data_IF_247228321926
#
_entry.id   IF_247228321926
#
_cell.length_a   1.000
_cell.length_b   1.000
_cell.length_c   1.000
_cell.angle_alpha   90.00
_cell.angle_beta   90.00
_cell.angle_gamma   90.00
#
_symmetry.space_group_name_H-M   'P 1'
#
loop_
_entity.id
_entity.type
_entity.pdbx_description
1 polymer ?
#
# COMPACT_ATOMS: atom_id res chain seq x y z
N UNK A 1 0.50 -7.84 -36.66
CA UNK A 1 -0.43 -7.46 -35.95
C UNK A 1 -0.99 -6.00 -35.69
N UNK A 2 -2.26 -5.69 -36.25
CA UNK A 2 -2.49 -4.40 -36.28
C UNK A 2 -2.20 -2.92 -35.25
N UNK A 3 -1.90 -2.06 -35.42
CA UNK A 3 -1.31 -1.08 -34.37
C UNK A 3 -2.66 -0.38 -33.77
N UNK A 4 -3.79 -0.25 -34.42
CA UNK A 4 -5.16 0.57 -34.27
C UNK A 4 -6.11 -0.48 -34.54
N UNK A 5 -7.11 -1.16 -33.55
CA UNK A 5 -8.59 -1.90 -33.66
C UNK A 5 -9.66 -0.93 -32.61
N UNK A 6 -10.72 -0.77 -33.76
CA UNK A 6 -11.87 0.14 -32.91
C UNK A 6 -12.80 -0.99 -32.71
N UNK A 7 -13.80 -1.03 -31.96
CA UNK A 7 -15.14 -1.75 -31.02
C UNK A 7 -14.21 -2.81 -31.21
N UNK A 8 -13.15 -3.21 -29.93
CA UNK A 8 -12.15 -4.04 -29.40
C UNK A 8 -13.36 -5.44 -28.87
N UNK A 9 -13.54 -6.28 -28.77
CA UNK A 9 -13.85 -7.46 -28.05
C UNK A 9 -12.17 -8.04 -27.37
N UNK A 10 -12.50 -7.70 -25.97
CA UNK A 10 -11.19 -8.27 -24.86
C UNK A 10 -11.28 -9.63 -24.09
N UNK A 11 -10.39 -10.24 -24.54
CA UNK A 11 -10.06 -12.02 -23.83
C UNK A 11 -8.84 -11.61 -22.73
N UNK A 12 -9.29 -12.45 -21.74
CA UNK A 12 -8.69 -12.12 -20.77
C UNK A 12 -7.95 -13.85 -20.13
N UNK A 13 -6.98 -14.36 -20.57
CA UNK A 13 -6.29 -15.01 -20.27
C UNK A 13 -5.16 -15.49 -18.83
N UNK A 14 -5.59 -16.46 -18.39
CA UNK A 14 -4.47 -16.85 -17.18
C UNK A 14 -3.98 -18.52 -18.16
N UNK A 15 -3.82 -18.99 -19.09
CA UNK A 15 -3.69 -19.70 -19.59
C UNK A 15 -2.74 -19.77 -20.82
N UNK A 16 -1.42 -20.76 -20.79
CA UNK A 16 -0.29 -20.47 -21.44
C UNK A 16 -0.48 -21.09 -22.96
N UNK A 17 -0.09 -20.32 -24.22
CA UNK A 17 -0.42 -20.62 -25.41
C UNK A 17 1.00 -20.90 -25.86
N UNK A 18 1.73 -21.84 -25.04
CA UNK A 18 3.17 -22.18 -25.76
C UNK A 18 3.27 -23.97 -25.35
N UNK A 19 4.75 -24.84 -25.58
CA UNK A 19 4.81 -25.81 -25.23
C UNK A 19 4.72 -26.17 -23.73
N UNK A 20 4.51 -26.83 -22.55
CA UNK A 20 5.10 -27.59 -21.92
C UNK A 20 6.03 -27.67 -21.46
N UNK A 21 7.08 -26.70 -20.64
CA UNK A 21 8.54 -27.23 -20.84
C UNK A 21 8.81 -28.40 -19.50
N UNK A 22 7.89 -28.65 -18.46
CA UNK A 22 7.33 -29.32 -17.98
C UNK A 22 7.15 -30.93 -18.17
N UNK A 23 7.44 -31.12 -19.25
CA UNK A 23 7.84 -32.91 -19.70
C UNK A 23 8.62 -33.62 -20.14
N UNK A 24 9.69 -33.34 -19.28
CA UNK A 24 10.95 -33.57 -19.05
C UNK A 24 11.30 -35.08 -19.08
N UNK A 25 10.22 -35.37 -18.01
CA UNK A 25 10.43 -37.03 -17.88
C UNK A 25 9.64 -38.16 -18.59
N UNK A 26 9.24 -37.76 -19.45
CA UNK A 26 8.43 -38.79 -20.52
C UNK A 26 9.56 -39.77 -21.19
N UNK A 27 9.65 -41.04 -20.60
CA UNK A 27 10.08 -42.07 -21.48
C UNK A 27 9.69 -42.38 -23.04
N UNK A 28 10.40 -42.45 -24.05
CA UNK A 28 10.19 -42.95 -25.09
C UNK A 28 11.03 -43.86 -25.75
N UNK A 29 10.22 -44.48 -26.46
CA UNK A 29 10.71 -46.19 -26.69
C UNK A 29 11.13 -46.14 -28.14
N UNK A 30 10.89 -44.91 -28.69
CA UNK A 30 11.02 -44.70 -30.40
C UNK A 30 10.89 -43.37 -30.92
N UNK A 31 11.77 -42.62 -31.56
CA UNK A 31 12.03 -41.29 -32.06
C UNK A 31 10.58 -40.98 -33.29
N UNK A 32 9.83 -41.97 -33.46
CA UNK A 32 8.71 -41.41 -34.19
C UNK A 32 8.45 -40.88 -33.07
N UNK A 33 8.04 -41.67 -32.20
CA UNK A 33 6.65 -41.30 -30.59
C UNK A 33 7.01 -40.09 -30.28
N UNK A 34 8.16 -39.15 -30.26
CA UNK A 34 8.93 -38.22 -29.67
C UNK A 34 8.32 -37.16 -30.30
N UNK A 35 8.68 -37.82 -32.29
CA UNK A 35 7.96 -36.63 -33.41
C UNK A 35 6.84 -36.25 -33.50
N UNK A 36 5.86 -37.49 -33.41
CA UNK A 36 3.93 -37.64 -32.73
C UNK A 36 3.45 -36.70 -31.63
N UNK A 37 4.08 -37.02 -30.63
CA UNK A 37 3.79 -35.94 -29.15
C UNK A 37 4.21 -34.80 -29.28
N UNK A 38 5.43 -34.16 -30.51
CA UNK A 38 5.51 -32.70 -30.12
C UNK A 38 4.27 -32.42 -31.28
N UNK A 39 4.07 -32.70 -32.33
CA UNK A 39 3.22 -33.09 -33.22
C UNK A 39 1.43 -32.42 -33.03
N UNK A 40 1.46 -33.33 -31.74
CA UNK A 40 0.12 -33.67 -31.11
C UNK A 40 -0.35 -32.64 -30.14
N UNK A 41 0.83 -32.22 -29.10
CA UNK A 41 0.99 -30.92 -28.12
C UNK A 41 0.74 -29.84 -29.25
N UNK A 42 1.68 -29.69 -30.31
CA UNK A 42 1.13 -28.12 -31.21
C UNK A 42 0.25 -28.30 -31.67
N UNK A 43 -0.92 -29.23 -32.26
CA UNK A 43 -2.30 -29.17 -33.04
C UNK A 43 -3.09 -28.97 -31.58
N UNK A 44 -2.75 -29.20 -30.16
CA UNK A 44 -3.83 -29.53 -29.01
C UNK A 44 -3.83 -27.81 -28.88
N UNK A 45 -2.73 -26.91 -28.77
CA UNK A 45 -2.13 -25.18 -28.71
C UNK A 45 -2.84 -24.81 -30.15
N UNK A 46 -2.63 -24.93 -31.37
CA UNK A 46 -3.15 -24.39 -32.25
C UNK A 46 -4.53 -24.40 -32.33
N UNK A 47 -5.07 -25.61 -31.65
CA UNK A 47 -6.53 -25.92 -32.12
C UNK A 47 -7.32 -24.83 -30.84
N UNK A 48 -6.61 -24.69 -29.57
CA UNK A 48 -6.89 -23.43 -28.79
C UNK A 48 -6.83 -22.32 -29.18
N UNK A 49 -6.28 -21.81 -30.27
CA UNK A 49 -5.45 -20.58 -30.82
C UNK A 49 -7.10 -19.88 -32.28
N UNK A 50 -7.28 -21.77 -32.17
CA UNK A 50 -8.20 -20.76 -33.64
C UNK A 50 -9.79 -20.97 -32.57
N UNK A 51 -10.50 -21.55 -31.27
CA UNK A 51 -11.15 -21.69 -30.65
C UNK A 51 -11.40 -20.10 -30.11
N UNK A 52 -9.92 -19.62 -29.79
CA UNK A 52 -9.95 -18.00 -29.21
C UNK A 52 -10.44 -17.00 -30.63
N UNK A 53 -9.61 -17.42 -31.59
CA UNK A 53 -9.93 -16.78 -33.05
C UNK A 53 -11.91 -16.64 -33.28
N UNK A 54 -12.11 -17.88 -33.50
CA UNK A 54 -13.62 -18.06 -33.68
C UNK A 54 -14.45 -17.57 -32.45
N UNK A 55 -13.75 -17.02 -31.59
CA UNK A 55 -14.60 -16.14 -30.55
C UNK A 55 -15.14 -15.06 -30.54
N UNK A 56 -14.42 -14.21 -31.50
CA UNK A 56 -14.58 -13.46 -32.28
C UNK A 56 -13.61 -12.03 -31.16
N UNK A 57 -12.22 -12.11 -30.18
CA UNK A 57 -11.80 -11.54 -29.59
C UNK A 57 -10.89 -11.10 -30.71
N UNK A 58 -10.32 -9.47 -30.90
CA UNK A 58 -10.00 -8.99 -31.47
C UNK A 58 -8.69 -8.59 -30.50
N UNK A 59 -8.79 -9.17 -29.00
CA UNK A 59 -7.34 -8.47 -28.40
C UNK A 59 -7.87 -9.89 -27.57
N UNK A 60 -6.71 -10.26 -27.42
CA UNK A 60 -5.89 -11.54 -26.31
C UNK A 60 -5.01 -10.92 -25.04
N UNK A 61 -5.31 -10.83 -24.00
CA UNK A 61 -4.36 -10.51 -23.00
C UNK A 61 -4.13 -11.98 -22.01
N UNK A 62 -2.85 -12.50 -22.25
CA UNK A 62 -3.09 -13.34 -21.55
C UNK A 62 -1.45 -12.83 -19.85
N UNK A 63 -1.97 -13.81 -19.32
CA UNK A 63 -0.91 -13.22 -17.91
C UNK A 63 0.67 -14.72 -18.33
N UNK A 64 0.21 -15.60 -19.18
CA UNK A 64 1.05 -16.28 -19.39
C UNK A 64 1.92 -16.08 -20.52
N UNK A 65 2.85 -17.00 -20.99
CA UNK A 65 3.62 -17.11 -22.21
C UNK A 65 2.77 -17.19 -23.35
N UNK A 66 3.15 -16.44 -24.42
CA UNK A 66 2.56 -17.12 -25.91
C UNK A 66 3.82 -17.02 -26.87
N UNK A 67 3.83 -18.45 -27.22
CA UNK A 67 4.89 -18.82 -28.44
C UNK A 67 4.43 -18.38 -29.50
N UNK A 68 5.94 -18.00 -30.70
CA UNK A 68 5.79 -17.20 -31.73
C UNK A 68 5.04 -17.50 -32.59
N UNK A 69 4.72 -19.03 -32.82
CA UNK A 69 3.74 -19.38 -33.56
C UNK A 69 2.61 -19.47 -33.82
N UNK A 70 2.05 -19.03 -32.64
CA UNK A 70 0.83 -18.96 -31.77
C UNK A 70 0.51 -17.41 -32.21
N UNK A 71 1.73 -16.49 -31.75
CA UNK A 71 1.80 -14.94 -32.37
C UNK A 71 1.58 -14.75 -33.95
N UNK A 72 1.91 -15.98 -34.67
CA UNK A 72 2.06 -15.25 -35.78
C UNK A 72 0.75 -15.98 -36.42
N UNK A 73 -0.19 -16.99 -35.83
CA UNK A 73 -1.47 -17.39 -35.93
C UNK A 73 -2.18 -16.50 -35.89
N UNK A 74 -2.41 -15.33 -34.38
CA UNK A 74 -3.05 -14.20 -34.19
C UNK A 74 -2.65 -13.10 -35.17
N UNK A 75 -1.15 -12.69 -35.53
CA UNK A 75 -1.03 -11.99 -36.35
C UNK A 75 -1.35 -12.08 -37.69
N UNK A 76 -2.00 -13.24 -38.49
CA UNK A 76 -2.41 -13.57 -39.36
C UNK A 76 -3.95 -13.25 -39.40
N UNK A 77 -5.02 -13.74 -38.18
CA UNK A 77 -6.21 -13.13 -38.06
C UNK A 77 -7.01 -11.83 -38.09
N UNK A 78 -5.30 -10.99 -37.55
CA UNK A 78 -5.64 -9.96 -37.14
C UNK A 78 -6.04 -9.39 -35.73
N UNK A 79 -5.67 -9.96 -34.79
CA UNK A 79 -5.54 -10.35 -33.67
C UNK A 79 -4.78 -9.62 -32.37
N UNK A 80 -4.90 -8.78 -31.74
CA UNK A 80 -3.62 -8.21 -30.84
C UNK A 80 -3.46 -9.28 -29.83
N UNK A 81 -2.39 -10.10 -29.91
CA UNK A 81 -1.82 -10.78 -28.66
C UNK A 81 -1.11 -9.96 -27.32
N UNK A 82 -1.23 -10.14 -26.20
CA UNK A 82 -0.58 -9.31 -25.43
C UNK A 82 0.15 -10.80 -24.87
N UNK A 83 1.42 -10.44 -23.97
CA UNK A 83 1.85 -12.09 -23.38
C UNK A 83 2.37 -11.71 -22.32
N UNK A 84 2.19 -12.04 -21.66
CA UNK A 84 3.09 -11.68 -19.80
C UNK A 84 2.64 -10.49 -18.78
N UNK A 85 1.51 -10.31 -19.53
CA UNK A 85 0.49 -9.10 -18.38
C UNK A 85 0.47 -9.49 -17.34
N UNK A 86 1.00 -8.48 -16.47
CA UNK A 86 0.90 -8.98 -15.12
C UNK A 86 -0.38 -8.43 -14.21
N UNK A 87 -0.17 -9.99 -12.94
CA UNK A 87 -1.84 -10.13 -12.68
C UNK A 87 -2.58 -9.18 -12.24
N UNK A 88 -1.58 -8.17 -11.44
CA UNK A 88 -2.37 -7.52 -10.78
C UNK A 88 -3.22 -6.03 -11.22
N UNK A 89 -2.95 -6.29 -13.11
CA UNK A 89 -3.78 -5.25 -13.77
C UNK A 89 -5.23 -6.27 -14.27
N UNK A 90 -5.23 -7.55 -13.85
CA UNK A 90 -6.60 -8.23 -14.78
C UNK A 90 -7.68 -7.59 -13.60
N UNK A 91 -7.50 -7.52 -12.33
CA UNK A 91 -8.83 -6.91 -11.89
C UNK A 91 -9.21 -5.31 -12.22
N UNK A 92 -7.88 -4.58 -12.66
CA UNK A 92 -8.22 -3.49 -13.25
C UNK A 92 -9.03 -3.68 -14.52
N UNK A 93 -8.48 -4.58 -15.24
CA UNK A 93 -9.19 -4.79 -16.74
C UNK A 93 -10.66 -4.80 -16.64
N UNK A 94 -10.80 -6.07 -16.24
CA UNK A 94 -11.94 -6.80 -15.64
C UNK A 94 -13.00 -5.94 -15.15
N UNK A 95 -12.62 -5.01 -14.30
CA UNK A 95 -13.62 -3.69 -13.84
C UNK A 95 -13.88 -2.86 -14.60
N UNK A 96 -13.22 -2.51 -15.66
CA UNK A 96 -13.37 -1.48 -16.69
C UNK A 96 -13.91 -1.76 -18.01
N UNK A 97 -13.88 -3.42 -18.57
CA UNK A 97 -14.21 -3.44 -19.48
C UNK A 97 -15.46 -4.99 -19.41
N UNK A 98 -15.68 -5.19 -18.76
CA UNK A 98 -16.40 -6.60 -18.40
C UNK A 98 -15.86 -7.84 -18.74
N UNK A 99 -14.47 -7.98 -19.07
CA UNK A 99 -14.59 -9.23 -19.28
C UNK A 99 -13.79 -10.42 -18.06
N UNK A 100 -14.06 -11.29 -18.36
CA UNK A 100 -13.82 -12.49 -17.03
C UNK A 100 -12.78 -13.04 -17.44
N UNK A 101 -11.81 -13.57 -16.51
CA UNK A 101 -10.37 -14.13 -16.61
C UNK A 101 -10.96 -15.87 -16.92
N UNK A 102 -10.43 -16.03 -17.76
CA UNK A 102 -10.51 -18.14 -17.94
C UNK A 102 -9.07 -18.46 -17.63
N UNK A 103 -8.87 -19.08 -16.57
CA UNK A 103 -7.99 -19.72 -16.38
C UNK A 103 -7.34 -21.31 -17.39
N UNK A 104 -8.32 -21.73 -17.81
CA UNK A 104 -8.30 -23.00 -18.91
C UNK A 104 -9.22 -22.63 -20.02
N UNK A 105 -8.97 -22.54 -21.31
CA UNK A 105 -9.56 -21.44 -22.03
C UNK A 105 -10.79 -23.39 -23.08
N UNK A 106 -11.89 -23.23 -22.88
CA UNK A 106 -12.08 -24.27 -23.19
C UNK A 106 -13.62 -24.17 -24.37
N UNK A 107 -13.45 -23.19 -25.23
CA UNK A 107 -14.16 -22.26 -25.94
C UNK A 107 -15.37 -21.39 -25.53
N UNK A 108 -15.49 -21.30 -24.36
CA UNK A 108 -16.60 -20.35 -23.44
C UNK A 108 -15.85 -19.30 -22.90
N UNK A 109 -15.98 -18.03 -23.26
CA UNK A 109 -15.48 -16.77 -22.53
C UNK A 109 -16.09 -15.54 -22.28
N UNK A 110 -16.50 -15.13 -21.03
CA UNK A 110 -17.00 -13.56 -21.25
C UNK A 110 -15.83 -12.63 -22.07
N UNK A 111 -16.38 -11.88 -22.88
CA UNK A 111 -15.71 -10.93 -23.46
C UNK A 111 -15.90 -9.63 -22.99
N UNK A 112 -14.60 -9.10 -23.06
CA UNK A 112 -15.11 -7.37 -22.26
C UNK A 112 -15.32 -6.59 -23.69
N UNK A 113 -15.57 -5.64 -23.48
CA UNK A 113 -15.64 -4.21 -24.58
C UNK A 113 -15.01 -3.21 -24.44
N UNK A 114 -14.53 -2.41 -25.42
CA UNK A 114 -13.25 -1.18 -25.78
C UNK A 114 -13.43 -0.63 -27.02
N UNK A 115 -13.79 0.73 -26.99
CA UNK A 115 -13.95 0.99 -28.32
C UNK A 115 -12.81 1.68 -28.89
N UNK A 116 -11.41 2.00 -28.63
CA UNK A 116 -10.41 1.74 -29.17
C UNK A 116 -8.88 1.71 -28.95
N UNK A 117 -8.15 0.81 -29.39
CA UNK A 117 -6.94 0.19 -29.02
C UNK A 117 -5.66 0.65 -29.58
N UNK A 118 -4.74 1.07 -29.09
CA UNK A 118 -4.07 1.61 -29.60
C UNK A 118 -2.29 1.01 -28.97
N UNK A 119 -1.69 0.20 -30.22
CA UNK A 119 -0.19 0.34 -30.43
C UNK A 119 0.89 1.15 -30.42
N UNK A 120 1.43 1.96 -29.09
CA UNK A 120 2.60 2.92 -29.23
C UNK A 120 3.71 2.05 -29.26
N UNK A 121 4.37 2.48 -29.88
CA UNK A 121 5.75 2.53 -29.98
C UNK A 121 6.61 3.42 -29.48
N UNK A 122 7.23 3.33 -28.09
CA UNK A 122 8.20 4.58 -27.37
C UNK A 122 9.80 4.24 -28.13
N UNK A 123 9.99 5.00 -28.18
CA UNK A 123 11.46 5.94 -29.09
C UNK A 123 12.15 4.87 -28.46
N UNK A 124 12.46 4.21 -27.37
CA UNK A 124 13.26 3.06 -26.80
C UNK A 124 12.90 1.83 -27.06
N UNK A 125 12.15 1.72 -28.30
CA UNK A 125 11.94 0.38 -28.78
C UNK A 125 11.08 -0.28 -28.58
N UNK A 126 10.30 -0.27 -27.13
CA UNK A 126 9.45 -0.94 -26.17
C UNK A 126 8.19 0.17 -26.92
N UNK A 127 6.88 -1.17 -26.90
CA UNK A 127 5.57 -1.33 -26.96
C UNK A 127 4.77 -0.75 -26.01
N UNK A 128 3.84 0.15 -25.90
CA UNK A 128 2.75 0.41 -24.91
C UNK A 128 1.22 -0.03 -25.92
N UNK A 129 0.53 -0.73 -24.59
CA UNK A 129 -0.46 -1.04 -25.52
C UNK A 129 -1.68 0.28 -24.75
N UNK A 130 -2.41 0.70 -25.48
CA UNK A 130 -3.28 1.92 -24.57
C UNK A 130 -4.88 1.45 -24.78
N UNK A 131 -5.58 1.20 -23.53
CA UNK A 131 -7.09 0.92 -24.09
C UNK A 131 -8.09 2.07 -23.75
N UNK A 132 -8.85 2.69 -24.57
CA UNK A 132 -9.54 3.76 -24.58
C UNK A 132 -10.94 3.53 -25.21
N UNK A 133 -11.34 4.58 -24.25
CA UNK A 133 -13.27 4.80 -24.58
C UNK A 133 -13.50 3.64 -23.73
N UNK A 134 -13.40 2.85 -22.51
CA UNK A 134 -13.95 1.96 -21.64
C UNK A 134 -15.43 2.82 -20.94
N UNK A 135 -15.82 2.10 -20.50
CA UNK A 135 -17.68 2.57 -20.41
C UNK A 135 -17.32 3.23 -18.37
N UNK A 136 -16.50 2.85 -18.01
CA UNK A 136 -15.98 3.82 -16.68
C UNK A 136 -14.86 4.71 -16.76
N UNK A 137 -15.04 5.41 -16.00
CA UNK A 137 -14.07 6.50 -16.08
C UNK A 137 -12.79 6.18 -14.68
N UNK A 138 -12.03 5.39 -16.01
CA UNK A 138 -11.02 5.53 -15.27
C UNK A 138 -9.85 6.07 -16.37
N UNK A 139 -8.42 6.49 -16.30
CA UNK A 139 -7.19 7.29 -16.76
C UNK A 139 -5.82 7.13 -15.81
N UNK A 140 -5.02 6.74 -16.80
CA UNK A 140 -4.19 6.08 -16.78
C UNK A 140 -3.07 7.17 -17.19
N UNK A 141 -2.54 7.97 -16.18
CA UNK A 141 -1.40 8.93 -16.23
C UNK A 141 0.53 7.83 -16.62
N UNK A 142 0.42 8.54 -17.83
CA UNK A 142 2.28 7.98 -17.73
C UNK A 142 2.92 9.08 -17.84
N UNK A 143 3.95 8.81 -17.55
CA UNK A 143 5.08 10.22 -16.59
C UNK A 143 5.96 9.28 -17.31
N UNK A 144 6.99 10.52 -18.30
CA UNK A 144 8.48 9.78 -18.70
C UNK A 144 9.36 11.68 -18.26
N UNK A 145 10.28 10.44 -17.46
CA UNK A 145 11.51 11.91 -16.53
C UNK A 145 12.82 11.04 -16.95
N UNK A 146 13.67 11.52 -17.29
CA UNK A 146 15.06 11.60 -17.66
C UNK A 146 15.60 10.80 -17.33
N UNK A 147 15.37 10.49 -15.44
CA UNK A 147 16.15 9.67 -14.65
C UNK A 147 14.84 8.46 -13.94
N UNK A 148 15.33 7.42 -13.26
CA UNK A 148 14.13 6.59 -12.88
C UNK A 148 14.11 7.04 -11.30
N UNK A 149 14.58 7.89 -11.23
CA UNK A 149 14.53 8.36 -9.55
C UNK A 149 13.60 9.77 -10.16
N UNK A 150 13.80 10.44 -11.02
CA UNK A 150 12.54 11.78 -11.03
C UNK A 150 11.26 10.80 -11.67
N UNK A 151 11.32 9.90 -12.36
CA UNK A 151 9.91 9.06 -12.52
C UNK A 151 9.78 8.40 -10.60
N UNK A 152 10.25 8.20 -9.86
CA UNK A 152 9.96 7.99 -8.22
C UNK A 152 9.47 9.18 -8.02
N UNK A 153 10.26 10.01 -7.77
CA UNK A 153 10.01 11.37 -7.64
C UNK A 153 8.27 11.81 -7.76
N UNK A 154 8.24 12.43 -8.93
CA UNK A 154 6.86 12.67 -9.77
C UNK A 154 5.78 11.33 -9.23
N UNK A 155 5.67 10.16 -9.77
CA UNK A 155 5.23 9.42 -9.15
C UNK A 155 4.46 9.15 -7.96
N UNK A 156 5.03 9.25 -7.06
CA UNK A 156 4.92 9.74 -5.63
C UNK A 156 4.12 10.92 -5.52
N UNK A 157 4.76 11.98 -5.74
CA UNK A 157 3.93 13.74 -5.76
C UNK A 157 2.86 13.39 -6.20
N UNK A 158 2.63 13.47 -7.80
CA UNK A 158 1.29 12.71 -8.18
C UNK A 158 0.22 11.93 -7.36
N UNK A 159 0.40 11.11 -7.02
CA UNK A 159 0.00 9.75 -6.01
C UNK A 159 -0.31 10.74 -4.80
N UNK A 160 0.16 11.65 -3.94
CA UNK A 160 0.17 12.69 -2.92
C UNK A 160 -1.06 13.37 -3.68
N UNK A 161 -0.89 14.36 -4.12
CA UNK A 161 -1.20 15.58 -5.39
C UNK A 161 -3.08 14.32 -5.29
N UNK A 162 -3.40 13.61 -5.86
CA UNK A 162 -4.54 12.81 -6.39
C UNK A 162 -5.37 12.82 -4.68
N UNK A 163 -4.54 11.99 -3.94
CA UNK A 163 -5.60 11.94 -2.78
C UNK A 163 -5.68 13.15 -1.76
N UNK A 164 -4.89 13.89 -1.76
CA UNK A 164 -5.24 15.25 -1.21
C UNK A 164 -6.52 15.96 -1.88
N UNK A 165 -6.85 15.74 -3.49
CA UNK A 165 -7.91 16.14 -4.44
C UNK A 165 -9.06 15.54 -3.89
N UNK A 166 -8.57 13.67 -3.68
CA UNK A 166 -9.95 13.03 -3.41
C UNK A 166 -10.78 13.30 -1.98
N UNK A 167 -9.50 13.98 -0.78
CA UNK A 167 -9.90 14.24 0.51
C UNK A 167 -10.68 15.79 0.42
N UNK A 168 -10.58 16.54 -0.32
CA UNK A 168 -10.80 17.94 -0.66
C UNK A 168 -12.26 17.71 -1.15
N UNK A 169 -12.62 16.77 -1.96
CA UNK A 169 -13.76 16.47 -2.84
C UNK A 169 -14.56 15.78 -2.05
N UNK A 170 -14.31 15.20 -1.17
CA UNK A 170 -15.15 14.12 -0.37
C UNK A 170 -15.91 14.74 1.15
N UNK A 171 -14.72 15.74 0.94
CA UNK A 171 -14.95 16.51 2.61
C UNK A 171 -15.80 17.63 2.62
N UNK A 172 -15.33 18.26 0.98
CA UNK A 172 -16.23 19.89 0.69
C UNK A 172 -15.66 20.60 1.87
N UNK A 173 -14.44 20.18 2.25
CA UNK A 173 -13.84 21.32 3.78
C UNK A 173 -12.44 21.40 3.61
N UNK A 174 -11.86 22.90 3.73
CA UNK A 174 -11.22 23.26 3.27
C UNK A 174 -10.15 24.63 4.34
N UNK A 175 -9.02 24.22 4.60
CA UNK A 175 -8.13 24.97 5.36
C UNK A 175 -7.12 25.68 5.10
N UNK A 176 -6.43 27.27 5.88
CA UNK A 176 -5.22 27.60 5.13
C UNK A 176 -4.19 26.78 5.27
N UNK A 177 -3.67 26.72 4.52
CA UNK A 177 -1.95 25.88 4.54
C UNK A 177 -1.25 26.74 4.90
N UNK A 178 0.04 26.01 4.43
CA UNK A 178 1.03 26.55 4.74
C UNK A 178 1.59 26.98 6.33
N UNK A 179 0.87 25.92 7.52
CA UNK A 179 0.86 25.90 8.79
C UNK A 179 0.19 27.41 9.59
N UNK A 180 -0.02 27.97 8.80
CA UNK A 180 -0.76 29.18 9.28
C UNK A 180 -2.29 28.45 10.18
N UNK A 181 -2.30 27.80 9.99
CA UNK A 181 -3.51 27.48 11.16
C UNK A 181 -2.68 26.68 12.34
N UNK A 182 -1.24 26.00 11.93
CA UNK A 182 -1.00 25.58 13.15
C UNK A 182 -0.39 26.64 14.36
N UNK A 183 -0.06 27.69 13.50
CA UNK A 183 -0.02 28.90 14.34
C UNK A 183 -1.13 29.94 14.69
N UNK A 184 -2.31 29.76 14.07
CA UNK A 184 -3.43 29.82 15.07
C UNK A 184 -3.72 29.19 16.25
N UNK A 185 -3.50 28.17 16.22
CA UNK A 185 -3.53 26.92 17.39
C UNK A 185 -2.66 27.07 18.27
N UNK A 186 -1.49 27.31 18.05
CA UNK A 186 -0.49 27.82 18.94
C UNK A 186 -1.10 29.16 19.90
N UNK A 187 -1.37 30.11 19.02
CA UNK A 187 -2.05 31.28 20.13
C UNK A 187 -3.76 31.25 20.72
N UNK A 188 -4.07 30.45 20.17
CA UNK A 188 -5.50 30.01 20.98
C UNK A 188 -5.03 28.97 22.56
N UNK A 189 -4.13 28.37 21.95
CA UNK A 189 -3.46 27.34 23.37
C UNK A 189 -2.88 28.16 24.22
N UNK A 190 -2.23 29.42 24.30
CA UNK A 190 -1.90 29.73 24.99
C UNK A 190 -2.71 30.76 25.67
N UNK A 191 -3.66 31.02 24.82
CA UNK A 191 -5.15 32.05 25.80
C UNK A 191 -5.61 30.82 26.67
N UNK A 192 -5.71 29.58 26.57
CA UNK A 192 -6.17 28.78 27.73
C UNK A 192 -5.46 28.91 29.49
N UNK A 193 -6.28 29.60 30.27
CA UNK A 193 -6.26 29.11 31.53
C UNK A 193 -6.74 28.20 31.96
N UNK A 194 -5.67 26.77 31.81
CA UNK A 194 -6.08 25.68 32.65
C UNK A 194 -4.96 25.23 33.74
N UNK A 195 -5.47 24.15 34.60
CA UNK A 195 -4.54 23.58 35.81
C UNK A 195 -3.63 22.80 35.14
N UNK A 196 -3.27 22.27 33.82
CA UNK A 196 -2.35 21.91 33.29
C UNK A 196 -1.84 22.59 32.46
N UNK A 197 -1.59 24.05 32.57
CA UNK A 197 -0.89 25.03 31.92
C UNK A 197 0.64 24.49 30.89
N UNK A 198 1.25 24.09 32.07
CA UNK A 198 3.00 23.57 32.02
C UNK A 198 3.06 22.59 30.46
N UNK A 199 1.29 21.49 30.57
CA UNK A 199 1.95 20.51 29.81
C UNK A 199 1.49 21.33 28.19
N UNK A 200 0.80 21.99 28.13
CA UNK A 200 -0.50 22.99 27.06
C UNK A 200 0.86 23.92 26.72
N UNK A 201 1.69 24.21 27.09
CA UNK A 201 2.91 25.48 26.98
C UNK A 201 3.95 24.19 26.04
N UNK A 202 4.38 23.20 26.70
CA UNK A 202 5.05 21.91 26.17
C UNK A 202 4.46 21.48 24.71
N UNK A 203 3.42 21.16 24.55
CA UNK A 203 2.42 20.99 23.20
C UNK A 203 2.16 22.23 22.57
N UNK A 204 2.48 23.11 22.70
CA UNK A 204 2.54 24.80 22.18
C UNK A 204 4.20 25.09 21.78
N UNK A 205 5.15 24.77 22.55
CA UNK A 205 6.69 25.01 22.25
C UNK A 205 6.92 23.49 20.91
N UNK A 206 6.31 22.56 21.75
CA UNK A 206 6.46 21.16 19.97
C UNK A 206 5.93 21.53 18.73
N UNK A 207 4.59 22.30 19.14
CA UNK A 207 3.96 22.58 17.79
C UNK A 207 4.86 23.93 16.76
N UNK A 208 5.48 25.00 17.31
CA UNK A 208 6.07 25.84 17.29
C UNK A 208 7.28 25.65 16.58
N UNK A 209 8.27 24.54 17.18
CA UNK A 209 9.37 23.84 16.69
C UNK A 209 9.36 23.19 15.48
N UNK A 210 8.22 22.22 15.03
CA UNK A 210 7.77 21.94 14.00
C UNK A 210 7.34 22.85 13.26
N UNK A 211 6.82 23.56 12.61
CA UNK A 211 6.67 24.80 11.98
C UNK A 211 7.90 25.33 12.06
N UNK A 212 8.97 25.50 12.51
CA UNK A 212 9.87 26.42 12.61
C UNK A 212 10.96 25.28 11.47
N UNK A 213 10.90 23.89 12.01
CA UNK A 213 12.03 23.29 11.06
C UNK A 213 10.97 22.86 9.78
N UNK A 214 9.97 23.36 9.44
CA UNK A 214 9.31 23.00 8.28
C UNK A 214 9.53 23.88 7.33
N UNK A 215 9.34 25.77 7.80
CA UNK A 215 8.95 26.47 7.02
C UNK A 215 10.13 27.41 7.25
N UNK A 216 10.71 27.51 8.19
CA UNK A 216 11.53 28.74 8.55
C UNK A 216 12.86 28.24 8.60
N UNK A 217 13.21 26.80 8.83
CA UNK A 217 14.87 26.59 8.27
C UNK A 217 15.72 26.60 9.49
N UNK A 218 14.31 26.51 10.75
CA UNK A 218 14.68 26.64 12.44
C UNK A 218 15.26 28.06 12.48
N UNK A 219 15.08 29.35 11.73
CA UNK A 219 15.12 30.86 12.27
C UNK A 219 14.02 31.13 13.40
N UNK A 220 14.51 31.05 14.14
CA UNK A 220 13.68 31.79 15.50
C UNK A 220 12.93 33.03 15.12
N UNK A 221 13.40 34.08 14.39
CA UNK A 221 13.67 35.46 14.13
C UNK A 221 11.96 35.81 13.60
N UNK A 222 12.39 34.40 11.98
CA UNK A 222 11.08 34.82 11.65
C UNK A 222 9.67 33.93 12.32
N UNK A 223 9.94 33.00 13.00
CA UNK A 223 8.86 32.48 13.64
C UNK A 223 8.07 33.28 14.57
N UNK A 224 9.05 33.82 15.14
CA UNK A 224 8.61 34.90 16.35
C UNK A 224 7.66 36.22 15.75
N UNK A 225 8.38 36.85 14.51
CA UNK A 225 7.59 37.73 13.45
C UNK A 225 6.23 36.91 13.15
N UNK A 226 6.12 35.76 12.76
CA UNK A 226 5.00 34.98 12.24
C UNK A 226 4.26 35.13 13.27
N UNK A 227 4.25 34.74 14.37
CA UNK A 227 3.43 34.53 15.54
C UNK A 227 2.67 36.08 15.52
N UNK A 228 3.44 37.44 16.24
CA UNK A 228 3.63 38.26 16.57
C UNK A 228 2.27 38.68 15.22
N UNK A 229 2.80 38.45 13.90
CA UNK A 229 1.58 38.88 12.74
C UNK A 229 0.17 38.34 12.78
N UNK A 230 0.37 37.23 13.31
CA UNK A 230 -0.88 36.38 13.47
C UNK A 230 -1.53 37.10 15.05
N UNK A 231 -0.95 37.27 15.85
CA UNK A 231 -1.89 37.88 17.11
C UNK A 231 -2.22 39.43 16.37
N UNK A 232 -1.68 40.31 15.70
CA UNK A 232 -2.38 41.87 15.22
C UNK A 232 -3.06 41.42 14.98
N UNK A 233 -2.53 40.85 13.16
CA UNK A 233 -4.14 41.16 12.25
C UNK A 233 -5.02 40.33 12.27
N UNK A 234 -4.69 38.91 13.01
CA UNK A 234 -5.30 37.48 12.73
C UNK A 234 -5.28 37.36 11.55
N UNK A 235 -4.76 37.43 10.77
CA UNK A 235 -4.58 37.03 8.98
C UNK A 235 -3.66 35.82 9.31
N UNK A 236 -4.31 34.85 8.35
CA UNK A 236 -3.32 33.45 8.36
C UNK A 236 -2.47 33.69 6.95
N UNK A 237 -0.75 34.14 7.34
CA UNK A 237 0.07 34.56 6.36
C UNK A 237 1.30 32.77 6.64
N UNK A 238 1.90 32.60 5.88
CA UNK A 238 3.07 32.07 5.28
C UNK A 238 4.22 32.51 5.03
N UNK A 239 5.37 32.46 5.69
CA UNK A 239 6.74 32.85 5.35
C UNK A 239 6.94 32.01 3.80
N UNK A 240 7.35 33.19 2.93
CA UNK A 240 7.70 33.04 1.58
C UNK A 240 8.73 33.61 1.61
N UNK A 241 9.87 32.73 0.97
CA UNK A 241 11.58 33.63 1.14
C UNK A 241 11.62 34.48 2.22
N UNK A 242 11.95 35.97 2.16
CA UNK A 242 12.11 37.13 2.77
C UNK A 242 10.37 37.76 3.14
N UNK A 243 9.39 37.23 2.90
CA UNK A 243 8.14 37.86 3.14
C UNK A 243 7.09 37.04 3.41
N UNK A 244 5.64 37.65 4.11
CA UNK A 244 4.68 36.78 4.54
C UNK A 244 3.86 37.11 3.85
N UNK A 245 2.87 35.96 3.40
CA UNK A 245 2.25 36.40 2.24
C UNK A 245 0.98 35.49 2.66
N UNK A 246 -0.03 36.70 2.56
CA UNK A 246 -1.88 36.12 3.01
C UNK A 246 -2.01 34.46 2.23
N UNK A 247 -2.11 33.63 3.07
CA UNK A 247 -2.35 32.12 2.75
C UNK A 247 -3.46 32.37 1.78
N UNK A 248 -4.72 32.85 2.00
CA UNK A 248 -5.92 32.96 1.59
C UNK A 248 -6.02 33.47 0.09
N UNK A 249 -4.97 34.85 0.10
CA UNK A 249 -4.97 35.23 -1.22
C UNK A 249 -4.37 34.98 -1.95
N UNK A 250 -3.18 33.80 -1.88
CA UNK A 250 -2.26 33.57 -2.30
C UNK A 250 -3.15 31.84 -3.42
N UNK A 251 -4.17 31.32 -2.94
CA UNK A 251 -5.21 30.01 -3.13
C UNK A 251 -4.01 29.14 -2.20
N UNK A 252 -3.68 29.36 -1.18
CA UNK A 252 -2.60 27.82 -0.12
C UNK A 252 -3.85 27.48 0.52
N UNK A 253 -4.35 26.22 0.07
CA UNK A 253 -4.80 25.46 0.80
C UNK A 253 -4.85 24.54 1.32
N UNK A 254 -4.73 23.73 2.34
CA UNK A 254 -4.77 22.24 3.02
C UNK A 254 -6.03 21.63 3.38
N UNK A 255 -6.04 19.99 3.17
CA UNK A 255 -7.58 19.37 3.80
C UNK A 255 -7.47 19.44 5.36
N UNK A 256 -9.29 19.61 5.70
CA UNK A 256 -9.03 20.03 7.37
C UNK A 256 -8.64 18.85 7.70
N UNK A 257 -9.00 17.44 7.26
CA UNK A 257 -9.24 16.05 7.91
C UNK A 257 -7.93 15.51 8.03
N UNK A 258 -6.89 16.01 7.44
CA UNK A 258 -5.66 15.98 6.96
C UNK A 258 -4.77 16.26 8.36
N UNK A 259 -5.26 17.53 8.64
CA UNK A 259 -5.06 18.05 10.01
C UNK A 259 -5.27 17.40 10.79
N UNK A 260 -6.51 17.31 11.46
CA UNK A 260 -7.00 16.63 12.48
C UNK A 260 -6.46 15.24 13.08
N UNK A 261 -6.43 14.99 11.59
CA UNK A 261 -5.98 13.32 11.95
C UNK A 261 -4.30 13.62 12.55
N UNK A 262 -3.37 14.44 11.63
CA UNK A 262 -2.24 14.34 12.43
C UNK A 262 -2.22 14.71 13.26
N UNK A 263 -2.75 15.71 13.94
CA UNK A 263 -2.79 15.95 15.38
C UNK A 263 -2.90 14.82 16.38
N UNK A 264 -4.39 14.21 16.08
CA UNK A 264 -5.14 13.13 17.05
C UNK A 264 -3.92 12.01 16.55
N UNK A 265 -3.04 11.05 15.53
CA UNK A 265 -2.17 10.38 15.84
C UNK A 265 -1.23 10.85 16.74
N UNK A 266 -0.56 12.07 16.41
CA UNK A 266 0.03 12.95 17.42
C UNK A 266 0.36 12.49 18.10
N UNK A 267 -0.84 12.39 18.76
CA UNK A 267 -1.01 12.74 20.68
C UNK A 267 -1.66 11.33 20.80
N UNK A 268 -2.34 10.48 20.25
CA UNK A 268 -2.15 8.84 20.39
C UNK A 268 -0.82 8.70 20.38
N UNK A 269 -0.17 8.51 19.52
CA UNK A 269 1.60 8.15 19.44
C UNK A 269 2.28 8.49 20.71
N UNK A 270 1.84 9.84 21.37
CA UNK A 270 2.88 10.16 22.14
C UNK A 270 2.20 9.57 23.43
N UNK A 271 0.65 9.30 23.73
CA UNK A 271 0.28 9.11 25.19
C UNK A 271 0.84 7.49 24.70
N UNK A 272 1.20 6.60 23.85
CA UNK A 272 1.67 4.95 23.84
C UNK A 272 2.88 5.13 24.58
N UNK A 273 4.00 6.05 23.88
CA UNK A 273 5.35 6.18 24.50
C UNK A 273 5.52 6.51 26.17
N UNK A 274 4.63 7.28 26.20
CA UNK A 274 4.44 7.89 27.36
C UNK A 274 3.82 7.28 28.87
N UNK A 275 3.18 5.55 28.44
CA UNK A 275 2.96 4.74 28.97
C UNK A 275 3.85 4.05 29.14
N UNK A 276 4.78 3.64 28.02
CA UNK A 276 6.27 2.37 28.53
C UNK A 276 6.85 2.89 29.26
N UNK A 277 6.81 2.31 30.52
CA UNK A 277 8.18 2.34 31.79
C UNK A 277 9.18 1.83 31.76
N UNK A 278 9.02 0.64 30.84
CA UNK A 278 10.52 -0.19 30.49
C UNK A 278 10.64 -0.85 29.36
N UNK A 279 11.22 -0.87 28.65
CA UNK A 279 11.73 -1.63 27.36
C UNK A 279 12.51 -2.25 27.37
N UNK A 280 12.32 -3.83 27.71
CA UNK A 280 12.72 -4.93 28.05
C UNK A 280 13.04 -5.39 26.48
N UNK A 281 14.26 -5.40 26.17
CA UNK A 281 14.85 -5.99 24.78
C UNK A 281 15.25 -7.51 24.93
N UNK A 282 15.06 -7.98 24.62
CA UNK A 282 15.19 -9.99 24.35
C UNK A 282 16.16 -10.50 23.53
N UNK A 283 17.32 -9.26 23.29
CA UNK A 283 18.61 -9.97 22.85
C UNK A 283 19.43 -11.04 23.62
N UNK A 284 18.78 -11.18 24.73
CA UNK A 284 19.59 -12.46 25.53
C UNK A 284 18.55 -13.99 25.63
N UNK A 285 17.66 -13.71 24.59
CA UNK A 285 16.77 -14.96 24.91
C UNK A 285 17.14 -15.77 23.68
N UNK A 286 17.60 -14.99 22.39
CA UNK A 286 18.19 -15.63 21.10
C UNK A 286 19.16 -16.38 21.44
N UNK A 287 20.27 -16.14 22.05
CA UNK A 287 21.66 -17.14 21.96
C UNK A 287 21.30 -18.73 23.06
N UNK A 288 20.88 -18.21 23.90
CA UNK A 288 20.43 -19.22 25.01
C UNK A 288 19.16 -20.10 24.40
N UNK A 289 18.40 -19.72 23.80
CA UNK A 289 17.05 -20.66 23.07
C UNK A 289 17.52 -21.31 21.74
N UNK A 290 18.31 -20.38 21.08
CA UNK A 290 18.63 -21.83 19.96
C UNK A 290 19.56 -22.42 20.02
N UNK A 291 21.05 -22.34 20.71
CA UNK A 291 21.69 -22.81 21.58
C UNK A 291 20.95 -24.68 22.00
N UNK A 292 19.64 -24.61 22.41
CA UNK A 292 19.07 -25.58 23.08
C UNK A 292 18.19 -26.64 21.58
N UNK A 293 17.75 -25.48 21.02
CA UNK A 293 16.82 -26.42 20.18
C UNK A 293 17.99 -26.83 19.19
N UNK A 294 18.96 -26.49 19.04
CA UNK A 294 19.79 -27.37 18.20
C UNK A 294 20.41 -28.67 18.55
N UNK A 295 20.44 -28.84 20.37
CA UNK A 295 20.97 -30.09 20.64
C UNK A 295 19.63 -31.00 20.96
N UNK A 296 18.59 -30.73 20.47
CA UNK A 296 17.61 -31.48 20.50
C UNK A 296 16.95 -31.80 19.21
N UNK A 297 17.45 -31.72 17.78
CA UNK A 297 17.28 -32.02 16.41
C UNK A 297 18.35 -33.43 16.03
N UNK A 298 17.85 -34.44 16.04
CA UNK A 298 19.15 -35.51 15.63
C UNK A 298 19.68 -34.88 14.55
N UNK A 299 20.78 -35.32 14.58
CA UNK A 299 21.33 -35.27 13.38
C UNK A 299 21.17 -36.29 12.01
N UNK A 300 20.62 -36.26 11.05
CA UNK A 300 20.59 -37.24 10.04
C UNK A 300 21.43 -38.16 9.83
N UNK A 301 21.83 -39.19 9.76
CA UNK A 301 22.95 -39.63 9.62
C UNK A 301 24.28 -39.14 8.58
N UNK A 302 25.44 -39.80 8.47
CA UNK A 302 26.56 -39.12 7.99
C UNK A 302 26.77 -40.26 6.98
N UNK A 303 26.49 -39.61 5.77
CA UNK A 303 26.90 -39.70 4.33
C UNK A 303 26.67 -38.40 3.77
N UNK A 304 28.58 -37.63 3.74
CA UNK A 304 28.90 -36.63 2.65
C UNK A 304 28.65 -35.54 3.15
N UNK A 305 29.09 -34.34 3.59
CA UNK A 305 30.00 -33.39 3.08
C UNK A 305 31.03 -32.87 4.02
N UNK A 306 31.78 -32.27 3.35
CA UNK A 306 33.24 -32.19 3.79
C UNK A 306 33.25 -30.52 4.54
N UNK A 307 33.95 -29.90 5.04
CA UNK A 307 34.67 -28.67 5.61
C UNK A 307 34.40 -28.43 6.91
N UNK A 308 35.12 -27.94 7.91
CA UNK A 308 35.37 -27.76 9.05
C UNK A 308 35.40 -26.16 9.65
N UNK A 309 34.81 -25.74 11.06
CA UNK A 309 34.82 -24.40 11.24
C UNK A 309 35.23 -25.02 12.77
N UNK A 310 36.37 -24.87 13.37
CA UNK A 310 36.13 -25.74 14.86
C UNK A 310 35.92 -24.31 15.63
N UNK A 311 35.68 -23.53 16.06
CA UNK A 311 35.93 -22.48 17.80
C UNK A 311 35.93 -23.62 19.20
N UNK A 312 37.21 -23.50 19.11
CA UNK A 312 37.78 -23.85 20.68
C UNK A 312 37.05 -22.69 21.35
N UNK A 313 36.10 -23.16 22.62
CA UNK A 313 35.77 -21.98 23.97
C UNK A 313 36.27 -23.21 24.84
N UNK A 314 36.72 -22.91 25.61
CA UNK A 314 36.97 -24.22 26.99
C UNK A 314 35.72 -24.37 27.91
N UNK A 315 35.35 -25.51 28.20
CA UNK A 315 34.26 -25.97 28.88
C UNK A 315 34.91 -25.88 30.86
N UNK A 316 33.68 -25.09 31.38
CA UNK A 316 33.83 -25.05 32.82
C UNK A 316 32.89 -26.04 33.01
N UNK A 317 32.78 -26.80 34.18
CA UNK A 317 32.16 -28.09 34.40
C UNK A 317 31.09 -27.55 35.32
N UNK A 318 29.42 -27.86 35.51
CA UNK A 318 28.38 -27.33 36.11
C UNK A 318 28.38 -27.82 37.32
N UNK A 319 27.58 -27.32 38.94
CA UNK A 319 26.78 -27.73 39.48
C UNK A 319 25.37 -27.29 40.02
N UNK A 320 24.45 -27.34 39.58
CA UNK A 320 22.94 -27.37 39.72
C UNK A 320 22.41 -29.07 39.55
N UNK A 321 21.86 -29.57 40.45
CA UNK A 321 20.87 -30.74 40.22
C UNK A 321 20.03 -30.41 39.15
N UNK A 322 19.98 -31.24 37.87
CA UNK A 322 18.48 -32.10 37.40
C UNK A 322 17.45 -31.67 38.12
N UNK A 323 17.15 -32.49 39.38
CA UNK A 323 15.55 -32.27 39.81
C UNK A 323 15.41 -31.08 40.20
N UNK A 324 16.27 -30.27 40.48
CA UNK A 324 15.51 -28.74 40.91
C UNK A 324 15.51 -27.78 39.86
N UNK A 325 15.64 -27.80 38.57
CA UNK A 325 15.23 -27.17 37.61
C UNK A 325 13.82 -27.53 37.16
N UNK A 326 13.68 -28.64 37.15
CA UNK A 326 12.59 -29.14 36.41
C UNK A 326 10.96 -29.07 37.43
N UNK A 327 11.63 -29.14 38.84
CA UNK A 327 10.53 -28.03 39.47
C UNK A 327 10.06 -27.08 39.91
N UNK A 328 11.06 -26.20 39.16
CA UNK A 328 10.62 -24.81 39.09
C UNK A 328 10.03 -24.72 37.95
N UNK A 329 10.33 -25.01 36.67
CA UNK A 329 9.67 -25.29 35.39
C UNK A 329 8.01 -25.77 35.39
N UNK A 330 7.86 -26.98 35.87
CA UNK A 330 6.59 -27.18 36.44
C UNK A 330 5.51 -26.36 37.13
N UNK A 331 6.35 -25.40 38.16
CA UNK A 331 5.54 -24.91 39.18
C UNK A 331 5.15 -23.19 38.13
N UNK A 332 6.17 -23.02 37.18
CA UNK A 332 5.97 -21.94 36.80
C UNK A 332 4.89 -21.85 35.32
N UNK A 333 5.04 -23.02 34.65
CA UNK A 333 3.91 -23.24 33.71
C UNK A 333 2.94 -23.30 34.22
N UNK A 334 2.09 -23.97 35.39
CA UNK A 334 0.65 -24.23 35.86
C UNK A 334 0.80 -22.98 36.25
N UNK A 335 1.48 -21.84 36.87
CA UNK A 335 1.03 -20.65 37.74
C UNK A 335 0.72 -19.63 36.58
N UNK A 336 1.19 -20.02 35.21
CA UNK A 336 0.82 -18.75 34.06
C UNK A 336 -0.20 -19.81 33.32
N UNK A 337 -0.78 -20.55 33.37
CA UNK A 337 -2.00 -21.13 32.89
C UNK A 337 -2.80 -21.18 33.44
N UNK A 338 -2.90 -20.61 34.90
CA UNK A 338 -4.30 -20.40 35.89
C UNK A 338 -4.37 -19.03 35.93
N UNK A 339 -3.59 -18.11 35.79
CA UNK A 339 -3.83 -16.60 35.81
C UNK A 339 -4.21 -16.51 34.66
N UNK A 340 -3.79 -17.23 33.17
CA UNK A 340 -4.67 -16.96 32.09
C UNK A 340 -6.00 -17.23 31.84
N UNK A 341 -6.60 -18.23 32.72
CA UNK A 341 -7.86 -18.83 32.55
C UNK A 341 -8.50 -18.06 33.75
N UNK A 342 -7.80 -17.60 34.91
CA UNK A 342 -8.93 -16.75 35.72
C UNK A 342 -8.82 -15.28 34.61
N UNK A 343 -8.16 -14.83 33.94
CA UNK A 343 -8.08 -13.24 32.80
C UNK A 343 -9.23 -14.21 31.83
N UNK A 344 -9.34 -15.59 31.75
CA UNK A 344 -10.10 -15.09 30.43
C UNK A 344 -11.61 -15.29 31.13
N UNK A 345 -11.86 -15.80 32.56
CA UNK A 345 -12.92 -15.87 33.54
C UNK A 345 -13.04 -14.91 33.24
N UNK A 346 -12.52 -13.49 33.93
CA UNK A 346 -13.05 -12.05 33.99
C UNK A 346 -13.37 -11.45 32.57
N UNK A 347 -12.41 -11.95 31.65
CA UNK A 347 -13.05 -11.29 30.85
C UNK A 347 -14.60 -11.79 29.58
N UNK A 348 -14.41 -12.64 29.96
CA UNK A 348 -16.00 -13.67 29.75
C UNK A 348 -17.00 -13.23 30.37
N UNK A 349 -16.71 -12.72 31.81
CA UNK A 349 -17.94 -12.40 33.18
C UNK A 349 -17.96 -10.50 32.67
N UNK A 350 -17.19 -10.50 32.14
CA UNK A 350 -16.95 -8.58 31.10
C UNK A 350 -17.65 -8.53 30.23
N UNK A 351 -17.79 -9.66 29.37
CA UNK A 351 -18.54 -9.46 28.18
C UNK A 351 -18.03 -9.30 26.98
N UNK A 352 -16.56 -8.42 27.23
CA UNK A 352 -15.75 -7.97 26.33
C UNK A 352 -15.38 -9.23 25.20
N UNK A 353 -16.46 -8.94 24.36
CA UNK A 353 -15.29 -9.79 23.00
C UNK A 353 -14.32 -9.17 21.95
N UNK A 354 -13.79 -9.76 21.88
CA UNK A 354 -12.37 -9.47 20.64
C UNK A 354 -12.86 -8.14 19.40
N UNK A 355 -13.80 -7.90 19.66
CA UNK A 355 -14.38 -7.05 19.15
C UNK A 355 -13.95 -5.58 18.58
N UNK A 356 -13.12 -4.97 19.70
CA UNK A 356 -13.02 -3.72 19.77
C UNK A 356 -12.26 -2.90 19.11
N UNK A 357 -11.07 -3.54 17.69
CA UNK A 357 -10.42 -2.91 16.94
C UNK A 357 -11.74 -2.19 15.95
N UNK A 358 -12.27 -2.97 15.29
CA UNK A 358 -12.89 -3.01 14.13
C UNK A 358 -14.19 -1.88 14.66
N UNK A 359 -14.85 -1.97 15.85
CA UNK A 359 -15.89 -1.45 16.48
C UNK A 359 -15.25 -0.04 16.63
N UNK A 360 -14.05 0.15 17.70
CA UNK A 360 -13.13 1.38 17.93
C UNK A 360 -13.06 2.00 16.53
N UNK A 361 -12.42 1.29 15.63
CA UNK A 361 -12.45 2.12 13.95
C UNK A 361 -13.89 2.79 13.68
N UNK A 362 -14.77 2.38 13.97
CA UNK A 362 -16.21 2.70 13.48
C UNK A 362 -16.73 3.59 14.00
N UNK A 363 -16.64 3.56 15.71
CA UNK A 363 -17.02 4.72 16.41
C UNK A 363 -15.81 5.92 16.30
N UNK A 364 -14.82 5.80 16.10
CA UNK A 364 -13.82 6.57 15.61
C UNK A 364 -14.32 7.19 14.22
N UNK A 365 -14.61 6.85 12.88
CA UNK A 365 -14.80 7.48 12.18
C UNK A 365 -16.70 7.66 12.14
N UNK A 366 -17.05 7.64 13.00
CA UNK A 366 -18.59 8.00 13.31
C UNK A 366 -18.41 9.44 14.51
N UNK A 367 -17.24 9.32 14.96
CA UNK A 367 -17.04 10.62 16.19
C UNK A 367 -16.44 11.65 14.92
N UNK A 368 -15.29 11.23 13.95
CA UNK A 368 -14.96 12.23 12.67
C UNK A 368 -16.09 12.81 11.95
N UNK A 369 -17.26 11.76 11.34
CA UNK A 369 -18.33 12.21 10.81
C UNK A 369 -18.82 13.55 11.56
N UNK A 370 -19.47 13.05 12.64
CA UNK A 370 -19.95 14.44 13.59
C UNK A 370 -19.54 14.70 14.09
N UNK A 371 -18.03 14.98 14.17
CA UNK A 371 -17.06 16.42 14.56
C UNK A 371 -17.33 16.84 12.66
N UNK A 372 -17.52 16.66 11.83
CA UNK A 372 -17.10 17.26 10.49
C UNK A 372 -18.73 17.93 10.20
N UNK A 373 -19.64 17.08 10.89
CA UNK A 373 -21.40 17.73 10.62
C UNK A 373 -21.04 18.63 12.06
N UNK A 374 -20.41 18.67 13.10
CA UNK A 374 -20.81 19.80 13.72
C UNK A 374 -19.51 21.11 13.09
N UNK A 375 -18.49 20.87 12.52
CA UNK A 375 -17.97 22.21 12.27
C UNK A 375 -18.67 22.66 10.64
N UNK A 376 -19.53 21.91 10.02
CA UNK A 376 -20.18 22.74 9.21
C UNK A 376 -21.70 23.17 9.61
N UNK A 377 -22.37 22.70 10.88
CA UNK A 377 -23.31 23.40 11.57
C UNK A 377 -22.77 25.01 12.04
N UNK A 378 -21.80 24.62 12.91
CA UNK A 378 -20.73 25.97 13.23
C UNK A 378 -20.27 26.86 12.29
N UNK A 379 -20.19 26.48 10.39
CA UNK A 379 -20.10 27.97 9.66
C UNK A 379 -18.89 27.74 10.06
N UNK A 380 -17.62 26.99 10.32
CA UNK A 380 -16.20 26.41 10.61
C UNK A 380 -15.64 25.81 9.52
N UNK A 381 -15.27 26.59 8.35
CA UNK A 381 -14.82 25.83 7.42
C UNK A 381 -15.17 26.50 5.66
N UNK A 382 -14.44 26.64 4.81
CA UNK A 382 -15.49 27.11 3.52
C UNK A 382 -15.56 25.71 2.85
N UNK A 383 -17.41 26.16 2.96
CA UNK A 383 -17.81 24.97 1.82
C UNK A 383 -17.77 25.54 0.19
N UNK A 384 -16.62 24.47 -0.37
CA UNK A 384 -16.46 24.62 -1.66
C UNK A 384 -18.07 23.55 -2.20
N UNK A 385 -19.12 24.25 -2.94
CA UNK A 385 -19.79 23.46 -3.92
C UNK A 385 -18.81 23.29 -4.93
N UNK A 386 -17.92 21.93 -5.72
CA UNK A 386 -17.08 21.98 -6.08
C UNK A 386 -17.77 22.34 -7.34
N UNK A 387 -18.56 22.63 -7.77
CA UNK A 387 -19.37 22.95 -8.86
C UNK A 387 -19.90 24.77 -9.67
N UNK A 388 -19.73 25.38 -8.17
CA UNK A 388 -19.41 26.92 -8.19
C UNK A 388 -18.66 27.57 -8.70
N UNK A 389 -18.61 27.81 -10.06
CA UNK A 389 -17.50 28.34 -10.90
C UNK A 389 -17.74 29.62 -10.84
N UNK A 390 -18.31 30.67 -10.08
CA UNK A 390 -18.43 32.06 -9.98
C UNK A 390 -17.39 32.84 -9.20
N UNK A 391 -16.97 32.03 -8.39
CA UNK A 391 -15.71 32.66 -7.22
C UNK A 391 -14.61 32.17 -7.59
N UNK A 392 -13.73 32.83 -8.59
CA UNK A 392 -12.33 33.17 -8.44
C UNK A 392 -12.36 34.94 -8.46
#
# INVERSE_FOLDING_TARGET
>A
MPKQSNNCNILLLQDALERSQQDQDMQFNTAQQRVDLVRAERSVINNKVHQIIASGANIVISSEAIDSISLSLFARSNVIALRHVPIHMFPIIMNNTGAKPVKLYRGKATLGTCKNVIVETLPDGTCRTCLTGLNKNICTLVIQAPTNHAIQSHTVMIKKAVKVLKNVYQDCMIVPGGASVDIALCNDLIEIKHEHSRVIQSCVNALKRSCALVLCGNNDRILNQWINDYKENKVFVTPCDDCFVDVKQRGIWDSSRVKIQVLSQSFETVNVLLKIDCLIKASDLSKSALQRRVVHEEKPSKEDEPWSYQRYYPVIDKHISKREASRRSNKENTFYSEEKKEQRRLEESLGIQDESAKRRSRINQRLESLMHDRLREAGHGYQIDPFETDAM
#
